data_IF_817967942768
#
_entry.id   IF_817967942768
#
_cell.length_a   1.000
_cell.length_b   1.000
_cell.length_c   1.000
_cell.angle_alpha   90.00
_cell.angle_beta   90.00
_cell.angle_gamma   90.00
#
_symmetry.space_group_name_H-M   'P 1'
#
loop_
_entity.id
_entity.type
_entity.pdbx_description
1 polymer ?
#
# COMPACT_ATOMS: atom_id res chain seq x y z
N UNK A 1 3.47 -11.57 17.76
CA UNK A 1 4.85 -11.57 16.62
C UNK A 1 5.75 -9.96 17.16
N UNK A 2 6.82 -10.16 17.32
CA UNK A 2 7.15 -8.59 17.19
C UNK A 2 7.72 -8.58 15.98
N UNK A 3 6.96 -7.24 14.94
CA UNK A 3 7.52 -7.32 14.20
C UNK A 3 8.78 -6.34 13.60
N UNK A 4 10.23 -6.82 12.98
CA UNK A 4 11.17 -6.43 12.76
C UNK A 4 10.95 -4.74 12.66
N UNK A 5 11.71 -3.91 13.51
CA UNK A 5 11.88 -2.49 11.99
C UNK A 5 13.00 -2.63 11.17
N UNK A 6 12.73 -2.54 10.08
CA UNK A 6 13.26 -2.51 8.80
C UNK A 6 14.65 -1.52 8.68
N UNK A 7 15.87 -1.46 8.90
CA UNK A 7 16.97 -0.46 8.88
C UNK A 7 17.61 -0.53 7.77
N UNK A 8 18.26 1.06 7.41
CA UNK A 8 18.59 0.81 6.03
C UNK A 8 19.86 1.78 6.41
N UNK A 9 21.37 1.36 5.32
CA UNK A 9 22.61 1.53 5.88
C UNK A 9 22.74 2.73 5.04
N UNK A 10 22.76 3.95 5.98
CA UNK A 10 23.08 5.39 4.96
C UNK A 10 24.30 5.56 3.97
N UNK A 11 25.46 4.85 4.39
CA UNK A 11 26.26 5.37 3.60
C UNK A 11 26.25 5.10 1.84
N UNK A 12 25.86 3.91 1.52
CA UNK A 12 25.45 3.52 -0.04
C UNK A 12 24.49 4.39 -0.14
N UNK A 13 23.85 4.70 0.38
CA UNK A 13 22.60 5.58 -0.40
C UNK A 13 23.33 6.97 -0.62
N UNK A 14 23.80 7.54 0.33
CA UNK A 14 24.31 8.72 0.22
C UNK A 14 24.95 8.90 -1.21
N UNK A 15 26.10 8.16 -0.89
CA UNK A 15 27.42 7.81 -2.14
C UNK A 15 26.70 7.93 -3.86
N UNK A 16 25.49 7.05 -3.59
CA UNK A 16 24.81 6.63 -4.91
C UNK A 16 24.10 7.97 -5.09
N UNK A 17 23.48 8.65 -4.43
CA UNK A 17 22.84 10.54 -4.79
C UNK A 17 23.90 11.48 -5.48
N UNK A 18 24.93 11.03 -5.05
CA UNK A 18 26.31 11.79 -5.43
C UNK A 18 26.26 13.00 -4.21
N UNK A 19 25.61 12.60 -3.09
CA UNK A 19 26.19 13.32 -1.77
C UNK A 19 27.57 12.99 -0.90
N UNK A 20 28.22 14.12 -0.41
CA UNK A 20 29.47 13.79 0.24
C UNK A 20 29.16 13.04 2.07
N UNK A 21 29.64 11.93 2.23
CA UNK A 21 29.18 10.94 3.12
C UNK A 21 29.57 11.86 4.14
N UNK A 22 31.01 12.33 4.64
CA UNK A 22 31.25 12.76 6.03
C UNK A 22 30.49 14.48 6.12
N UNK A 23 29.92 15.07 5.71
CA UNK A 23 29.17 16.27 5.83
C UNK A 23 27.32 15.60 5.83
N UNK A 24 26.91 14.37 5.60
CA UNK A 24 25.54 13.89 5.78
C UNK A 24 25.70 12.70 7.02
N UNK A 25 26.98 12.15 7.24
CA UNK A 25 27.03 11.91 8.86
C UNK A 25 27.06 12.08 9.81
N UNK A 26 27.70 13.91 9.81
CA UNK A 26 27.71 14.81 10.62
C UNK A 26 26.07 14.83 11.19
N UNK A 27 25.31 15.21 10.01
CA UNK A 27 24.13 15.55 10.28
C UNK A 27 22.95 14.62 10.50
N UNK A 28 23.26 13.21 10.50
CA UNK A 28 22.28 12.39 10.72
C UNK A 28 22.88 12.12 12.02
N UNK A 29 23.95 12.37 12.98
CA UNK A 29 24.53 12.23 13.99
C UNK A 29 24.48 13.27 14.93
N UNK A 30 23.85 14.64 14.46
CA UNK A 30 23.41 15.84 15.11
C UNK A 30 22.20 15.24 15.40
N UNK A 31 21.25 15.04 14.81
CA UNK A 31 19.95 14.85 14.06
C UNK A 31 19.62 13.20 15.03
N UNK A 32 20.24 12.55 15.42
CA UNK A 32 20.43 11.00 15.79
C UNK A 32 18.84 10.63 16.33
N UNK A 33 18.54 11.40 17.31
CA UNK A 33 16.73 11.46 17.59
C UNK A 33 15.91 11.50 16.96
N UNK A 34 15.92 12.65 16.17
CA UNK A 34 14.73 12.68 14.78
C UNK A 34 14.52 11.33 14.10
N UNK A 35 15.80 11.02 13.59
CA UNK A 35 15.90 10.11 12.00
C UNK A 35 16.08 8.79 12.93
N UNK A 36 16.43 8.59 14.38
CA UNK A 36 16.36 7.65 14.39
C UNK A 36 17.53 6.68 14.72
N UNK A 37 18.70 7.35 14.46
CA UNK A 37 19.72 6.66 13.89
C UNK A 37 20.68 5.72 14.84
N UNK A 38 21.00 4.42 14.57
CA UNK A 38 21.33 3.51 15.29
C UNK A 38 23.22 3.02 14.18
N UNK A 39 23.73 2.28 15.06
CA UNK A 39 25.19 1.95 14.51
C UNK A 39 25.20 0.34 14.45
N UNK A 40 24.66 -0.24 13.44
CA UNK A 40 24.20 -1.76 13.27
C UNK A 40 25.79 -2.18 12.82
N UNK A 41 26.13 -3.80 13.69
CA UNK A 41 27.05 -4.65 13.50
C UNK A 41 26.84 -5.25 11.82
N UNK A 42 27.23 -5.27 11.08
CA UNK A 42 27.26 -5.92 10.05
C UNK A 42 28.51 -7.03 9.40
N UNK A 43 28.23 -7.88 9.07
CA UNK A 43 29.03 -8.93 8.61
C UNK A 43 28.72 -8.82 7.03
N UNK A 44 30.25 -8.18 6.87
CA UNK A 44 30.86 -7.87 5.33
C UNK A 44 31.43 -8.86 4.74
N UNK A 45 31.89 -9.28 3.42
CA UNK A 45 33.30 -9.84 3.04
C UNK A 45 34.33 -9.17 3.25
N UNK A 46 34.24 -7.91 4.13
CA UNK A 46 35.56 -7.48 4.54
C UNK A 46 36.00 -7.75 6.49
N UNK A 47 34.82 -8.35 6.95
CA UNK A 47 34.62 -8.57 8.06
C UNK A 47 33.68 -7.75 8.68
N UNK A 48 33.36 -7.91 9.75
CA UNK A 48 32.46 -7.32 10.62
C UNK A 48 32.58 -5.88 11.00
N UNK A 49 31.32 -5.03 10.36
CA UNK A 49 31.83 -3.23 10.41
C UNK A 49 30.57 -2.73 10.68
N UNK A 50 30.93 -1.63 11.79
CA UNK A 50 29.80 -0.66 12.37
C UNK A 50 29.71 0.01 11.15
N UNK A 51 27.74 0.58 10.70
CA UNK A 51 27.13 1.00 9.71
C UNK A 51 26.05 1.40 10.44
N UNK A 52 26.20 2.88 10.44
CA UNK A 52 25.39 4.10 10.76
C UNK A 52 23.68 3.85 9.67
N UNK A 53 22.86 3.49 10.43
CA UNK A 53 21.94 3.10 9.97
C UNK A 53 20.18 3.57 10.42
N UNK A 54 19.47 4.27 9.35
CA UNK A 54 17.90 4.57 10.01
C UNK A 54 17.12 3.40 9.80
N UNK A 55 15.95 3.82 10.25
CA UNK A 55 14.40 2.87 10.51
C UNK A 55 14.01 3.28 8.32
N UNK A 56 13.72 2.54 8.10
CA UNK A 56 13.41 2.61 6.70
C UNK A 56 12.19 3.59 6.73
N UNK A 57 11.28 3.21 7.90
CA UNK A 57 10.00 4.77 7.74
C UNK A 57 10.30 6.00 7.83
N UNK A 58 11.56 6.39 8.81
CA UNK A 58 12.22 7.40 8.50
C UNK A 58 13.18 7.72 7.36
N UNK A 59 13.84 6.96 6.19
CA UNK A 59 14.33 7.61 5.28
C UNK A 59 13.75 8.43 4.10
N UNK A 60 12.42 8.56 3.92
CA UNK A 60 11.85 9.51 2.94
C UNK A 60 11.92 10.68 3.68
N UNK A 61 11.71 10.83 4.82
CA UNK A 61 12.42 12.21 5.58
C UNK A 61 13.56 12.99 5.41
N UNK A 62 14.59 11.71 6.01
CA UNK A 62 15.79 12.11 5.44
C UNK A 62 16.35 12.91 3.90
N UNK A 63 15.12 12.07 2.79
CA UNK A 63 15.45 12.43 1.23
C UNK A 63 14.51 13.33 1.08
N UNK A 64 13.41 13.74 1.55
CA UNK A 64 12.85 15.48 1.44
C UNK A 64 13.79 16.24 1.80
N UNK A 65 14.34 15.90 3.02
CA UNK A 65 15.28 16.95 3.37
C UNK A 65 16.61 17.44 2.67
N UNK A 66 17.01 16.74 1.79
CA UNK A 66 17.95 16.63 0.86
C UNK A 66 18.24 18.40 0.10
N UNK A 67 19.07 18.86 0.02
CA UNK A 67 19.08 20.30 -1.28
C UNK A 67 19.09 19.70 -2.38
N UNK A 68 18.41 19.96 -3.50
CA UNK A 68 18.64 19.62 -4.84
C UNK A 68 19.92 20.18 -5.36
N UNK A 69 19.93 21.47 -5.18
CA UNK A 69 21.20 22.06 -5.70
C UNK A 69 22.74 21.58 -5.22
N UNK A 70 22.80 20.58 -4.22
CA UNK A 70 23.96 19.71 -3.49
C UNK A 70 24.01 18.04 -4.38
N UNK A 71 22.75 17.72 -5.04
CA UNK A 71 23.25 16.53 -5.47
C UNK A 71 23.88 16.68 -7.09
N UNK A 72 23.96 15.15 -7.70
CA UNK A 72 24.73 15.52 -8.65
C UNK A 72 23.44 15.73 -9.57
N UNK A 73 23.84 16.31 -10.78
CA UNK A 73 22.88 16.84 -12.22
C UNK A 73 21.89 15.69 -12.54
N UNK A 74 22.35 14.52 -12.59
CA UNK A 74 21.87 13.52 -12.98
C UNK A 74 20.56 13.01 -12.11
N UNK A 75 20.61 13.18 -11.09
CA UNK A 75 19.61 12.68 -9.80
C UNK A 75 18.86 13.86 -9.82
N UNK A 76 19.60 15.56 -9.86
CA UNK A 76 18.67 16.57 -9.62
C UNK A 76 17.19 16.46 -9.62
N UNK A 77 16.96 16.30 -10.89
CA UNK A 77 15.46 16.24 -11.59
C UNK A 77 14.62 15.25 -10.89
N UNK A 78 15.30 13.88 -10.70
CA UNK A 78 14.38 12.96 -10.00
C UNK A 78 13.85 13.39 -8.60
N UNK A 79 15.07 13.68 -8.19
CA UNK A 79 15.03 14.59 -6.30
C UNK A 79 13.60 15.80 -6.40
N UNK A 80 13.69 16.36 -7.75
CA UNK A 80 12.48 17.32 -7.53
C UNK A 80 11.67 16.64 -7.73
N UNK A 81 11.17 16.41 -8.29
CA UNK A 81 10.16 15.32 -8.74
C UNK A 81 10.05 14.48 -7.68
N UNK A 82 10.48 14.01 -6.82
CA UNK A 82 10.26 13.08 -5.90
C UNK A 82 9.66 14.27 -4.52
N UNK A 83 10.38 15.11 -4.46
CA UNK A 83 9.93 16.06 -3.33
C UNK A 83 8.10 16.30 -3.52
N UNK A 84 8.10 17.00 -4.96
CA UNK A 84 6.68 17.36 -5.59
C UNK A 84 5.74 16.10 -5.30
N UNK A 85 6.41 14.72 -5.29
CA UNK A 85 4.94 13.53 -4.96
C UNK A 85 4.52 13.85 -3.58
N UNK A 86 5.84 13.73 -2.56
CA UNK A 86 5.96 14.04 -1.27
C UNK A 86 4.98 15.01 -0.85
N UNK A 87 5.04 16.13 -1.45
CA UNK A 87 4.19 17.61 -1.22
C UNK A 87 2.61 17.41 -1.22
N UNK A 88 2.46 16.20 -2.51
CA UNK A 88 1.16 15.98 -3.00
C UNK A 88 0.53 15.06 -2.05
N UNK A 89 1.16 14.22 -1.42
CA UNK A 89 0.87 12.78 -0.94
C UNK A 89 0.70 13.37 0.32
N UNK A 90 1.20 13.92 0.99
CA UNK A 90 1.23 14.88 2.37
C UNK A 90 0.14 15.88 2.33
N UNK A 91 -0.21 16.83 1.50
CA UNK A 91 -1.50 17.28 1.03
C UNK A 91 -2.73 16.47 0.89
N UNK A 92 -2.32 15.55 -0.12
CA UNK A 92 -3.90 14.40 0.21
C UNK A 92 -4.13 13.65 0.98
N UNK A 93 -3.20 13.60 1.90
CA UNK A 93 -3.50 12.92 3.42
C UNK A 93 -3.71 13.77 4.23
N UNK A 94 -4.09 15.10 4.57
CA UNK A 94 -4.52 15.48 5.46
C UNK A 94 -5.32 16.12 4.97
N UNK A 95 -5.74 16.72 3.12
CA UNK A 95 -7.06 17.28 3.11
C UNK A 95 -7.95 16.19 2.80
N UNK A 96 -8.32 14.73 1.96
CA UNK A 96 -8.88 14.00 1.84
C UNK A 96 -8.48 12.71 2.91
N UNK A 97 -7.95 12.93 3.62
CA UNK A 97 -7.77 11.57 4.71
C UNK A 97 -6.88 10.58 3.57
N UNK A 98 -6.76 10.39 2.52
CA UNK A 98 -5.65 9.27 1.87
C UNK A 98 -5.28 9.25 0.79
N UNK A 99 -3.81 9.41 1.26
CA UNK A 99 -2.75 9.67 -0.15
C UNK A 99 -2.34 8.04 -0.86
N UNK A 100 -2.82 7.84 -2.25
CA UNK A 100 -2.94 6.78 -3.15
C UNK A 100 -1.24 6.84 -3.77
N UNK A 101 -0.50 5.92 -4.02
CA UNK A 101 0.69 5.93 -4.89
C UNK A 101 0.27 5.07 -5.99
N UNK A 102 -0.13 5.88 -7.23
CA UNK A 102 -0.20 5.11 -8.73
C UNK A 102 0.53 4.33 -8.93
N UNK A 103 2.02 4.28 -8.71
CA UNK A 103 3.24 2.91 -8.64
C UNK A 103 3.24 1.52 -8.20
N UNK A 104 2.29 1.70 -7.05
CA UNK A 104 2.02 0.60 -6.63
C UNK A 104 1.28 -0.11 -7.42
N UNK A 105 0.98 -0.73 -7.68
CA UNK A 105 -0.05 -1.90 -8.11
C UNK A 105 -1.29 -2.22 -7.50
N UNK A 106 -2.24 -1.72 -7.54
CA UNK A 106 -3.51 -2.28 -7.14
C UNK A 106 -3.05 -3.84 -7.17
N UNK A 107 -3.42 -4.41 -6.07
CA UNK A 107 -3.79 -5.63 -5.80
C UNK A 107 -5.13 -5.16 -6.35
N UNK A 108 -5.39 -5.40 -7.67
CA UNK A 108 -6.30 -6.73 -7.93
C UNK A 108 -5.83 -8.06 -7.44
N UNK A 109 -7.06 -8.11 -6.55
CA UNK A 109 -6.97 -9.65 -6.47
C UNK A 109 -7.93 -10.18 -7.45
N UNK A 110 -6.96 -10.51 -8.48
CA UNK A 110 -6.58 -11.78 -8.95
C UNK A 110 -7.15 -12.93 -8.73
N UNK A 111 -8.03 -12.88 -8.10
CA UNK A 111 -8.83 -14.03 -7.56
C UNK A 111 -9.62 -14.38 -8.87
N UNK A 112 -9.45 -15.15 -9.87
CA UNK A 112 -10.02 -15.30 -10.57
C UNK A 112 -11.32 -16.41 -10.32
N UNK A 113 -12.26 -15.91 -10.13
CA UNK A 113 -13.29 -16.40 -10.15
C UNK A 113 -14.60 -16.11 -11.20
N UNK A 114 -15.37 -17.76 -11.75
CA UNK A 114 -16.00 -17.75 -12.70
C UNK A 114 -17.25 -17.07 -12.75
N UNK A 115 -17.84 -16.81 -11.40
CA UNK A 115 -18.70 -15.13 -11.51
C UNK A 115 -18.23 -14.22 -10.41
N UNK A 116 -18.99 -12.88 -10.68
CA UNK A 116 -19.18 -12.34 -9.88
C UNK A 116 -20.71 -11.79 -9.34
N UNK A 117 -20.60 -11.52 -8.42
CA UNK A 117 -22.24 -10.73 -8.10
C UNK A 117 -22.26 -9.90 -7.65
N UNK A 118 -23.65 -8.94 -8.15
CA UNK A 118 -24.02 -7.98 -6.97
C UNK A 118 -25.26 -8.22 -7.19
N UNK A 119 -25.92 -8.02 -5.48
CA UNK A 119 -27.33 -8.24 -5.04
C UNK A 119 -27.56 -7.35 -4.40
N UNK A 120 -29.11 -6.56 -4.67
CA UNK A 120 -29.88 -5.64 -4.16
C UNK A 120 -30.70 -5.86 -3.65
N UNK A 121 -31.12 -5.86 -2.68
CA UNK A 121 -31.87 -6.21 -1.76
C UNK A 121 -32.74 -4.97 -1.42
N UNK A 122 -33.86 -4.42 -1.93
CA UNK A 122 -34.50 -3.16 -1.54
C UNK A 122 -35.60 -3.72 -0.43
N UNK A 123 -35.77 -2.95 0.58
CA UNK A 123 -36.66 -3.13 1.94
C UNK A 123 -38.09 -2.07 1.44
N UNK A 124 -39.28 -2.35 1.05
CA UNK A 124 -40.38 -1.40 0.86
C UNK A 124 -40.82 -1.27 2.25
N UNK A 125 -40.28 -2.00 3.35
CA UNK A 125 -40.98 -1.60 4.31
C UNK A 125 -40.45 -0.54 5.54
N UNK A 126 -39.30 -0.64 5.55
CA UNK A 126 -38.54 0.51 6.07
C UNK A 126 -37.72 1.31 5.28
N UNK A 127 -37.47 1.07 4.18
CA UNK A 127 -37.06 2.33 2.88
C UNK A 127 -35.57 2.47 3.24
N UNK A 128 -35.15 1.30 2.26
CA UNK A 128 -33.58 1.61 2.10
C UNK A 128 -33.14 0.35 1.12
N UNK A 129 -31.85 -0.04 0.67
CA UNK A 129 -31.24 -0.68 0.37
C UNK A 129 -30.47 -1.27 0.94
N UNK A 130 -30.09 -2.48 0.82
CA UNK A 130 -28.82 -3.32 0.95
C UNK A 130 -27.99 -3.84 -0.08
N UNK A 131 -26.57 -3.70 -0.50
CA UNK A 131 -26.01 -4.22 -1.46
C UNK A 131 -25.10 -4.84 -0.62
N UNK A 132 -25.31 -6.33 -1.61
CA UNK A 132 -24.21 -7.36 -1.22
C UNK A 132 -23.18 -7.46 -2.65
N UNK A 133 -22.14 -7.51 -2.32
CA UNK A 133 -20.90 -8.33 -3.50
C UNK A 133 -20.53 -9.06 -2.81
N UNK A 134 -20.16 -10.48 -4.10
CA UNK A 134 -19.39 -11.39 -3.64
C UNK A 134 -18.81 -12.21 -4.93
N UNK A 135 -17.99 -13.39 -4.87
CA UNK A 135 -17.63 -14.03 -5.50
C UNK A 135 -17.51 -15.54 -5.70
N UNK A 136 -17.71 -16.28 -6.17
CA UNK A 136 -17.50 -17.75 -6.22
C UNK A 136 -17.47 -18.28 -7.24
N UNK A 137 -17.08 -19.50 -7.82
CA UNK A 137 -16.72 -20.55 -8.78
C UNK A 137 -18.19 -21.24 -8.76
N UNK A 138 -18.90 -21.09 -8.14
CA UNK A 138 -20.71 -21.84 -8.28
C UNK A 138 -21.62 -21.16 -8.18
N UNK A 139 -22.71 -21.09 -9.06
CA UNK A 139 -24.02 -20.52 -8.37
C UNK A 139 -24.27 -20.53 -7.07
N UNK A 140 -23.87 -21.87 -6.70
CA UNK A 140 -24.46 -22.44 -5.14
C UNK A 140 -23.57 -21.60 -4.30
N UNK A 141 -22.31 -21.85 -4.23
CA UNK A 141 -21.16 -20.95 -3.71
C UNK A 141 -21.89 -19.47 -3.48
N UNK A 142 -22.44 -18.70 -4.92
CA UNK A 142 -23.05 -17.08 -4.32
C UNK A 142 -24.06 -17.20 -3.65
N UNK A 143 -25.12 -18.21 -4.04
CA UNK A 143 -26.22 -18.12 -3.15
C UNK A 143 -26.43 -18.13 -1.46
N UNK A 144 -25.45 -19.38 -1.11
CA UNK A 144 -25.15 -19.61 0.13
C UNK A 144 -24.69 -18.16 0.35
N UNK A 145 -23.65 -17.48 0.08
CA UNK A 145 -22.65 -16.29 0.36
C UNK A 145 -23.98 -15.26 0.54
N UNK A 146 -24.28 -15.37 0.04
CA UNK A 146 -25.72 -14.25 0.39
C UNK A 146 -26.42 -14.64 1.66
N UNK A 147 -27.22 -15.50 1.38
CA UNK A 147 -27.84 -16.13 2.51
C UNK A 147 -27.11 -16.21 3.39
N UNK A 148 -26.37 -16.37 3.77
CA UNK A 148 -25.27 -16.58 4.72
C UNK A 148 -24.91 -15.18 5.53
N UNK A 149 -24.48 -14.21 4.36
CA UNK A 149 -24.28 -13.23 4.93
C UNK A 149 -25.76 -11.62 5.23
N UNK A 150 -27.01 -12.54 5.00
CA UNK A 150 -28.28 -12.47 5.39
C UNK A 150 -28.53 -13.24 6.97
N UNK A 151 -27.90 -13.75 7.29
CA UNK A 151 -27.75 -15.22 8.83
C UNK A 151 -28.61 -15.96 8.80
N UNK A 152 -28.80 -16.32 7.04
CA UNK A 152 -29.80 -17.46 6.94
C UNK A 152 -28.62 -19.16 6.38
N UNK A 153 -28.88 -20.39 7.39
CA UNK A 153 -28.01 -21.43 7.04
C UNK A 153 -28.50 -22.13 5.78
N UNK A 154 -28.45 -21.77 4.60
CA UNK A 154 -29.46 -22.74 3.62
C UNK A 154 -28.89 -24.08 3.77
N UNK A 155 -30.41 -24.81 3.77
CA UNK A 155 -30.19 -26.52 3.74
C UNK A 155 -30.62 -27.08 2.55
N UNK A 156 -30.49 -26.63 1.74
CA UNK A 156 -30.71 -27.09 0.09
C UNK A 156 -31.13 -26.22 -0.76
N UNK A 157 -30.75 -26.33 -2.08
CA UNK A 157 -31.46 -25.52 -3.21
C UNK A 157 -32.16 -26.52 -4.24
N UNK A 158 -33.26 -25.89 -4.65
CA UNK A 158 -34.68 -26.67 -5.44
C UNK A 158 -33.96 -26.24 -6.79
N UNK A 159 -34.20 -27.47 -7.86
CA UNK A 159 -34.05 -26.94 -9.13
C UNK A 159 -34.80 -26.22 -9.63
N UNK A 160 -34.54 -24.60 -10.47
CA UNK A 160 -36.03 -24.63 -11.10
C UNK A 160 -35.61 -24.27 -12.26
N UNK A 161 -36.74 -24.17 -13.03
CA UNK A 161 -36.40 -24.10 -14.76
C UNK A 161 -35.92 -22.71 -14.88
N UNK A 162 -35.44 -22.39 -15.81
CA UNK A 162 -35.04 -20.72 -16.30
C UNK A 162 -36.17 -19.85 -16.53
N UNK A 163 -36.12 -18.99 -15.78
CA UNK A 163 -36.99 -18.34 -16.17
C UNK A 163 -36.33 -17.16 -17.25
N UNK A 164 -35.87 -17.20 -18.58
CA UNK A 164 -35.11 -16.74 -19.48
C UNK A 164 -36.13 -15.36 -19.86
N UNK A 165 -37.29 -15.10 -19.36
CA UNK A 165 -37.78 -13.62 -19.53
C UNK A 165 -37.28 -12.49 -18.49
N UNK A 166 -36.96 -12.89 -17.02
CA UNK A 166 -36.05 -11.99 -16.34
C UNK A 166 -34.62 -11.97 -16.87
N UNK A 167 -34.28 -12.49 -17.22
CA UNK A 167 -33.06 -12.34 -18.09
C UNK A 167 -32.91 -10.79 -19.32
N UNK A 168 -31.74 -10.18 -18.43
CA UNK A 168 -31.89 -8.88 -19.36
C UNK A 168 -30.13 -9.05 -19.54
N UNK A 169 -29.79 -8.43 -20.85
CA UNK A 169 -28.40 -8.29 -21.37
C UNK A 169 -28.10 -6.79 -20.45
N UNK A 170 -26.97 -6.81 -19.78
CA UNK A 170 -26.72 -5.04 -19.61
C UNK A 170 -25.48 -5.13 -20.52
N UNK A 171 -25.66 -4.11 -21.17
CA UNK A 171 -23.81 -3.74 -22.09
C UNK A 171 -23.27 -2.69 -21.23
#
# INVERSE_FOLDING_TARGET
MVAGVAYVAMKPIVENIGLDWKSQYAKLVSQREKFGCGDITIPTKGGVQQMLCIPLKKLNGWLFSINPAKVRDAVREGLIRYQEECFTALHDYWSKGVATNPRTPKKQEDKKSRYHVRVIVYDNLFGGCVEFQGRADTFRGIASGVATDMGFKPTGFIEQPYAVEKMRKVY
#
